data_IF_739333611240
#
_entry.id   IF_739333611240
#
_cell.length_a   1.000
_cell.length_b   1.000
_cell.length_c   1.000
_cell.angle_alpha   90.00
_cell.angle_beta   90.00
_cell.angle_gamma   90.00
#
_symmetry.space_group_name_H-M   'P 1'
#
loop_
_entity.id
_entity.type
_entity.pdbx_description
1 polymer ?
#
# COMPACT_ATOMS: atom_id res chain seq x y z
N UNK A 1 37.16 -13.99 8.91
CA UNK A 1 36.66 -14.15 8.25
C UNK A 1 35.51 -13.23 8.16
N UNK A 2 35.23 -12.45 7.36
CA UNK A 2 34.21 -11.27 7.61
C UNK A 2 32.83 -11.52 6.84
N UNK A 3 32.20 -10.91 7.26
CA UNK A 3 30.44 -11.52 6.57
C UNK A 3 30.55 -10.85 4.78
N UNK A 4 29.98 -12.56 4.20
CA UNK A 4 29.55 -12.10 2.96
C UNK A 4 28.62 -11.10 2.80
N UNK A 5 28.71 -10.42 1.42
CA UNK A 5 27.90 -9.62 1.51
C UNK A 5 26.29 -9.39 1.11
N UNK A 6 25.73 -10.73 0.56
CA UNK A 6 24.38 -10.60 1.28
C UNK A 6 23.75 -10.65 2.91
N UNK A 7 24.53 -11.25 3.77
CA UNK A 7 24.21 -11.25 5.17
C UNK A 7 24.59 -10.08 5.75
N UNK A 8 24.56 -9.15 5.22
CA UNK A 8 24.96 -7.81 6.02
C UNK A 8 23.45 -6.73 6.82
N UNK A 9 22.70 -7.62 6.83
CA UNK A 9 21.18 -7.27 7.54
C UNK A 9 21.38 -8.56 8.59
N UNK A 10 22.12 -9.29 8.40
CA UNK A 10 21.82 -10.29 9.96
C UNK A 10 22.24 -9.41 11.32
N UNK A 11 23.11 -8.53 11.01
CA UNK A 11 23.86 -7.81 12.05
C UNK A 11 22.38 -7.01 12.86
N UNK A 12 21.05 -7.09 12.90
CA UNK A 12 20.44 -6.36 13.63
C UNK A 12 19.41 -7.21 14.05
N UNK A 13 19.56 -8.20 13.87
CA UNK A 13 18.47 -9.82 13.73
C UNK A 13 18.26 -9.48 15.60
N UNK A 14 19.71 -9.49 16.65
CA UNK A 14 19.54 -9.77 18.08
C UNK A 14 19.68 -8.06 18.58
N UNK A 15 19.42 -7.42 17.89
CA UNK A 15 19.90 -5.71 18.45
C UNK A 15 18.16 -5.05 18.01
N UNK A 16 17.25 -5.22 19.01
CA UNK A 16 15.92 -4.70 18.49
C UNK A 16 15.69 -3.18 18.24
N UNK A 17 16.64 -2.52 19.09
CA UNK A 17 16.39 -1.16 18.73
C UNK A 17 17.29 -1.00 17.41
N UNK A 18 18.16 -1.66 16.65
CA UNK A 18 18.54 -1.58 15.33
C UNK A 18 17.50 -1.99 14.74
N UNK A 19 17.00 -2.90 14.94
CA UNK A 19 15.68 -3.64 13.52
C UNK A 19 14.50 -2.69 13.78
N UNK A 20 14.14 -2.23 14.98
CA UNK A 20 13.10 -1.04 14.96
C UNK A 20 13.41 0.08 14.06
N UNK A 21 14.63 1.03 14.07
CA UNK A 21 15.45 1.90 13.16
C UNK A 21 15.24 1.51 11.82
N UNK A 22 15.73 0.20 11.29
CA UNK A 22 15.84 -0.37 10.14
C UNK A 22 14.43 -0.25 9.40
N UNK A 23 13.25 -0.77 10.29
CA UNK A 23 11.39 -0.56 10.06
C UNK A 23 11.01 0.18 10.03
N UNK A 24 11.77 1.51 10.82
CA UNK A 24 10.54 2.65 10.47
C UNK A 24 11.39 3.54 9.55
N UNK A 25 12.65 3.11 8.62
CA UNK A 25 13.41 3.62 7.32
C UNK A 25 12.88 2.78 6.43
N UNK A 26 12.48 1.76 6.51
CA UNK A 26 11.70 1.18 5.16
C UNK A 26 10.37 1.93 5.22
N UNK A 27 9.33 1.59 6.40
CA UNK A 27 8.11 2.48 6.26
C UNK A 27 8.46 3.88 5.54
N UNK A 28 9.21 4.55 5.69
CA UNK A 28 9.19 5.95 5.27
C UNK A 28 9.87 6.07 4.40
N UNK A 29 10.77 5.33 3.64
CA UNK A 29 11.07 5.06 1.88
C UNK A 29 9.52 4.97 1.13
N UNK A 30 8.80 3.97 2.01
CA UNK A 30 7.59 3.43 1.00
C UNK A 30 6.93 4.15 1.21
N UNK A 31 6.47 5.28 2.48
CA UNK A 31 5.55 6.39 2.51
C UNK A 31 6.22 7.49 1.60
N UNK A 32 7.70 7.78 1.44
CA UNK A 32 7.83 8.90 0.69
C UNK A 32 8.02 8.26 -0.76
N UNK A 33 8.67 6.96 -1.23
CA UNK A 33 7.22 6.75 -2.57
C UNK A 33 6.25 6.97 -2.94
N UNK A 34 5.46 6.16 -2.24
CA UNK A 34 3.64 6.63 -2.18
C UNK A 34 3.27 8.16 -2.89
N UNK A 35 3.94 8.96 -2.19
CA UNK A 35 3.69 10.03 -1.90
C UNK A 35 4.63 11.06 -2.75
N UNK A 36 5.40 10.74 -3.89
CA UNK A 36 6.05 11.40 -4.65
C UNK A 36 5.62 10.90 -5.98
N UNK A 37 4.94 9.48 -5.58
CA UNK A 37 3.89 8.67 -6.75
C UNK A 37 3.01 9.62 -7.29
N UNK A 38 2.37 10.08 -6.27
CA UNK A 38 0.61 10.57 -5.71
C UNK A 38 1.23 12.48 -6.36
N UNK A 39 2.47 12.69 -6.22
CA UNK A 39 2.47 14.05 -6.30
C UNK A 39 2.90 14.40 -7.96
N UNK A 40 3.69 12.96 -8.63
CA UNK A 40 3.87 13.57 -9.61
C UNK A 40 2.93 12.73 -10.80
N UNK A 41 1.76 11.83 -10.92
CA UNK A 41 0.85 11.81 -11.01
C UNK A 41 -0.37 12.87 -11.18
N UNK A 42 -0.78 13.73 -10.11
CA UNK A 42 -1.54 14.95 -10.31
C UNK A 42 -0.53 16.02 -10.81
N UNK A 43 0.72 15.87 -11.12
CA UNK A 43 1.43 17.50 -11.75
C UNK A 43 1.54 17.06 -13.40
N UNK A 44 0.85 15.80 -14.15
CA UNK A 44 0.58 15.07 -14.93
C UNK A 44 -0.68 14.90 -16.04
N UNK A 45 -1.49 14.56 -14.66
CA UNK A 45 -3.35 14.23 -14.88
C UNK A 45 -3.50 15.48 -15.81
N UNK A 46 -4.44 14.66 -16.66
CA UNK A 46 -5.09 15.61 -17.27
C UNK A 46 -6.98 15.00 -16.99
N UNK A 47 -7.29 16.43 -16.59
CA UNK A 47 -8.72 15.62 -16.25
C UNK A 47 -10.39 16.11 -17.12
N UNK A 48 -10.27 16.74 -18.61
CA UNK A 48 -10.49 17.34 -18.95
C UNK A 48 -11.32 16.37 -20.39
N UNK A 49 -10.93 15.39 -20.52
CA UNK A 49 -12.00 13.86 -21.29
C UNK A 49 -12.02 13.02 -20.25
N UNK A 50 -12.83 13.22 -19.34
CA UNK A 50 -13.14 11.51 -18.44
C UNK A 50 -13.93 10.22 -19.27
N UNK A 51 -14.48 10.50 -20.75
CA UNK A 51 -15.08 9.44 -21.22
C UNK A 51 -13.75 8.84 -21.99
N UNK A 52 -13.01 9.96 -22.93
CA UNK A 52 -12.25 9.41 -24.30
C UNK A 52 -10.46 9.60 -23.69
N UNK A 53 -10.36 9.96 -22.49
CA UNK A 53 -8.84 10.45 -22.02
C UNK A 53 -8.97 9.93 -20.51
N UNK A 54 -9.50 8.89 -19.64
CA UNK A 54 -9.83 8.58 -17.98
C UNK A 54 -8.35 8.62 -17.36
N UNK A 55 -8.27 8.71 -16.41
CA UNK A 55 -7.48 8.41 -15.61
C UNK A 55 -6.33 6.71 -15.70
N UNK A 56 -7.06 6.05 -16.11
CA UNK A 56 -6.19 4.83 -16.43
C UNK A 56 -5.70 4.16 -17.88
N UNK A 57 -6.01 5.44 -18.86
CA UNK A 57 -5.35 5.97 -19.93
C UNK A 57 -4.04 6.61 -19.60
N UNK A 58 -4.20 7.21 -18.93
CA UNK A 58 -3.27 8.45 -18.16
C UNK A 58 -1.92 7.52 -17.41
N UNK A 59 -2.10 6.31 -17.42
CA UNK A 59 -0.63 5.97 -16.36
C UNK A 59 -0.98 6.34 -15.54
N UNK A 60 -1.84 6.49 -14.60
CA UNK A 60 -1.89 6.74 -13.34
C UNK A 60 -2.56 5.55 -12.38
N UNK A 61 -1.74 4.90 -11.15
CA UNK A 61 -1.94 4.15 -10.40
C UNK A 61 -3.25 4.15 -9.37
N UNK A 62 -4.14 4.68 -9.82
CA UNK A 62 -4.97 4.64 -8.77
C UNK A 62 -6.27 3.80 -9.06
N UNK A 63 -5.80 2.91 -8.99
CA UNK A 63 -7.47 1.79 -8.73
C UNK A 63 -8.59 1.94 -9.20
N UNK A 64 -9.17 2.15 -10.26
CA UNK A 64 -10.94 2.88 -11.16
C UNK A 64 -11.53 1.98 -9.97
N UNK A 65 -11.71 0.94 -10.06
CA UNK A 65 -12.64 -0.41 -9.65
C UNK A 65 -13.18 -0.12 -8.05
N UNK A 66 -13.91 0.59 -7.67
CA UNK A 66 -14.11 0.51 -6.27
C UNK A 66 -15.73 -0.12 -5.83
N UNK A 67 -16.40 -0.10 -6.96
CA UNK A 67 -17.70 -1.39 -7.02
C UNK A 67 -17.29 -2.44 -7.35
N UNK A 68 -16.44 -2.98 -6.84
CA UNK A 68 -16.54 -4.52 -6.58
C UNK A 68 -17.52 -5.16 -5.89
N UNK A 69 -18.08 -6.21 -6.45
CA UNK A 69 -18.88 -7.60 -6.12
C UNK A 69 -18.33 -7.49 -4.39
N UNK A 70 -17.29 -7.84 -4.15
CA UNK A 70 -16.81 -8.21 -3.04
C UNK A 70 -16.90 -7.05 -1.79
N UNK A 71 -17.36 -6.28 -2.03
CA UNK A 71 -17.82 -5.10 -1.47
C UNK A 71 -19.03 -5.06 -1.16
N UNK A 72 -19.76 -6.00 -1.97
CA UNK A 72 -21.20 -6.35 -1.70
C UNK A 72 -21.78 -6.92 -1.36
N UNK A 73 -23.18 -7.13 -0.31
CA UNK A 73 -23.61 -8.53 0.31
C UNK A 73 -24.50 -9.18 -0.45
N UNK A 74 -23.94 -10.19 -0.58
CA UNK A 74 -24.53 -10.98 -1.86
C UNK A 74 -26.17 -11.51 -1.53
N UNK A 75 -26.61 -11.28 -0.24
CA UNK A 75 -28.11 -11.03 -0.25
C UNK A 75 -28.80 -10.12 -0.02
N UNK A 76 -28.04 -8.49 -0.59
CA UNK A 76 -28.77 -7.72 -0.01
C UNK A 76 -28.62 -6.73 -1.47
N UNK A 77 -27.29 -7.35 -2.36
CA UNK A 77 -26.49 -6.34 -3.41
C UNK A 77 -26.07 -5.02 -2.86
N UNK A 78 -26.40 -4.69 -1.93
CA UNK A 78 -25.96 -3.16 -1.43
C UNK A 78 -24.50 -3.13 -0.44
N UNK A 79 -23.28 -2.49 -0.20
CA UNK A 79 -21.92 -2.32 -0.16
C UNK A 79 -21.87 -2.90 1.53
N UNK A 80 -21.56 -3.69 2.07
CA UNK A 80 -21.23 -4.18 3.25
C UNK A 80 -19.87 -4.25 3.21
N UNK A 81 -19.36 -4.36 4.80
CA UNK A 81 -18.13 -5.12 5.41
C UNK A 81 -18.44 -5.59 6.61
N UNK A 82 -17.83 -6.76 7.14
CA UNK A 82 -18.10 -7.68 7.91
C UNK A 82 -16.38 -6.88 8.96
N UNK A 83 -17.04 -5.88 9.81
CA UNK A 83 -16.25 -5.04 10.15
C UNK A 83 -15.61 -6.16 11.66
N UNK A 84 -15.81 -7.06 12.34
CA UNK A 84 -15.69 -7.90 13.16
C UNK A 84 -14.81 -8.66 12.54
N UNK A 85 -14.60 -9.56 11.25
CA UNK A 85 -13.41 -10.09 10.63
C UNK A 85 -12.42 -9.44 9.88
N UNK A 86 -13.15 -8.27 10.16
CA UNK A 86 -11.95 -7.60 9.46
C UNK A 86 -10.33 -6.66 10.82
N UNK A 87 -11.16 -6.81 11.77
CA UNK A 87 -10.58 -6.52 12.83
C UNK A 87 -10.08 -7.51 13.71
N UNK A 88 -10.17 -8.51 13.59
CA UNK A 88 -9.47 -9.76 13.72
C UNK A 88 -8.37 -9.90 12.62
N UNK A 89 -8.53 -10.03 11.43
CA UNK A 89 -6.95 -9.64 10.38
C UNK A 89 -6.80 -8.45 11.02
N UNK A 90 -6.94 -7.13 11.24
CA UNK A 90 -5.95 -6.31 11.64
C UNK A 90 -5.12 -6.60 12.77
N UNK A 91 -5.65 -6.97 13.26
CA UNK A 91 -5.25 -7.28 15.05
C UNK A 91 -4.34 -8.74 15.11
N UNK A 92 -4.53 -9.21 14.61
CA UNK A 92 -3.76 -10.30 14.00
C UNK A 92 -2.20 -10.10 13.03
N UNK A 93 -2.29 -8.96 12.16
CA UNK A 93 -2.05 -8.02 11.50
C UNK A 93 -0.80 -7.55 12.32
N UNK A 94 -0.95 -7.47 13.24
CA UNK A 94 -0.17 -6.59 14.17
C UNK A 94 0.40 -6.54 15.66
N UNK A 95 -0.04 -8.63 16.06
CA UNK A 95 1.20 -9.45 16.39
C UNK A 95 2.52 -9.83 16.22
#
# INVERSE_FOLDING_TARGET
>A
MGLPWYRVHTVVLNDPGRLLSVHIMHTALVAGWAGSMALYELAVFDPSDPVLDPMWRQAIWLWVYWDLEVFCDERTGKPSLDLPKILEFIYFSQV
#
